data_IF_772645082626
#
_entry.id   IF_772645082626
#
_cell.length_a   1.000
_cell.length_b   1.000
_cell.length_c   1.000
_cell.angle_alpha   90.00
_cell.angle_beta   90.00
_cell.angle_gamma   90.00
#
_symmetry.space_group_name_H-M   'P 1'
#
loop_
_entity.id
_entity.type
_entity.pdbx_description
1 polymer ?
#
# COMPACT_ATOMS: atom_id res chain seq x y z
N UNK A 1 -1.92 -11.16 14.57
CA UNK A 1 -2.01 -9.69 14.90
C UNK A 1 -1.33 -8.93 14.11
N UNK A 2 -0.19 -9.19 13.09
CA UNK A 2 0.68 -7.86 12.42
C UNK A 2 -0.04 -7.84 11.01
N UNK A 3 -0.56 -9.02 10.98
CA UNK A 3 -1.31 -8.67 9.60
C UNK A 3 -2.31 -7.88 9.49
N UNK A 4 -3.01 -8.36 10.84
CA UNK A 4 -4.25 -7.41 11.15
C UNK A 4 -3.84 -5.75 11.00
N UNK A 5 -2.61 -5.48 11.53
CA UNK A 5 -2.16 -3.78 11.81
C UNK A 5 -1.70 -3.65 10.47
N UNK A 6 -1.39 -4.42 9.73
CA UNK A 6 -0.75 -3.76 8.06
C UNK A 6 -2.06 -3.75 7.14
N UNK A 7 -2.71 -4.69 7.36
CA UNK A 7 -4.08 -5.02 6.12
C UNK A 7 -5.56 -4.72 6.22
N UNK A 8 -5.38 -3.62 7.30
CA UNK A 8 -7.18 -3.87 8.05
C UNK A 8 -7.26 -5.22 8.93
N UNK A 9 -8.27 -5.20 10.17
CA UNK A 9 -9.52 -6.30 10.07
C UNK A 9 -9.73 -6.60 9.32
N UNK A 10 -10.40 -8.09 8.61
CA UNK A 10 -10.99 -8.19 7.72
C UNK A 10 -12.44 -9.03 8.30
N UNK A 11 -13.25 -8.17 8.93
CA UNK A 11 -14.57 -8.98 9.56
C UNK A 11 -15.66 -9.82 8.51
N UNK A 12 -15.83 -10.56 9.03
CA UNK A 12 -16.90 -11.54 7.95
C UNK A 12 -18.15 -11.59 9.34
N UNK A 13 -19.11 -10.88 8.57
CA UNK A 13 -20.64 -10.94 9.80
C UNK A 13 -21.23 -12.00 9.57
N UNK A 14 -22.30 -12.58 10.39
CA UNK A 14 -23.06 -13.50 10.05
C UNK A 14 -24.01 -13.08 11.47
N UNK A 15 -25.49 -14.11 10.71
CA UNK A 15 -26.19 -14.20 12.35
C UNK A 15 -26.81 -15.30 12.83
N UNK A 16 -27.30 -15.63 13.84
CA UNK A 16 -27.67 -16.27 14.49
C UNK A 16 -28.55 -16.09 15.45
N UNK A 17 -29.97 -16.34 14.59
CA UNK A 17 -31.55 -16.14 15.25
C UNK A 17 -31.44 -14.35 15.46
N UNK A 18 -31.31 -13.89 17.11
CA UNK A 18 -31.17 -12.57 17.47
C UNK A 18 -29.85 -12.01 17.61
N UNK A 19 -29.08 -13.05 17.32
CA UNK A 19 -27.27 -12.79 17.68
C UNK A 19 -26.65 -12.01 16.02
N UNK A 20 -26.13 -11.17 15.84
CA UNK A 20 -25.16 -11.02 14.94
C UNK A 20 -23.94 -11.49 15.60
N UNK A 21 -23.12 -12.48 15.02
CA UNK A 21 -22.04 -12.36 15.23
C UNK A 21 -21.12 -12.22 14.13
N UNK A 22 -19.72 -11.79 14.33
CA UNK A 22 -18.79 -11.29 13.61
C UNK A 22 -16.86 -12.07 13.75
N UNK A 23 -16.05 -12.63 13.04
CA UNK A 23 -14.99 -13.05 12.92
C UNK A 23 -14.03 -12.65 12.12
N UNK A 24 -12.57 -11.95 12.52
CA UNK A 24 -11.90 -11.80 11.78
C UNK A 24 -11.02 -13.22 10.39
N UNK A 25 -11.35 -13.29 9.46
CA UNK A 25 -11.15 -13.99 8.76
C UNK A 25 -9.47 -14.50 8.76
N UNK A 26 -9.02 -13.48 9.07
CA UNK A 26 -7.17 -13.49 8.51
C UNK A 26 -7.06 -14.23 10.45
N UNK A 27 -7.87 -14.74 11.10
CA UNK A 27 -7.75 -15.45 12.20
C UNK A 27 -6.76 -14.93 13.25
N UNK A 28 -6.98 -13.85 13.54
CA UNK A 28 -5.67 -12.79 14.80
C UNK A 28 -6.78 -13.00 15.67
N UNK A 29 -7.95 -13.81 15.94
CA UNK A 29 -8.45 -13.68 17.29
C UNK A 29 -9.34 -12.62 17.89
N UNK A 30 -9.77 -11.71 16.87
CA UNK A 30 -10.74 -10.37 17.24
C UNK A 30 -11.83 -10.90 16.15
N UNK A 31 -13.05 -11.06 17.04
CA UNK A 31 -14.13 -11.98 16.82
C UNK A 31 -15.73 -11.09 18.03
N UNK A 32 -16.55 -10.81 17.65
CA UNK A 32 -17.59 -10.66 18.58
C UNK A 32 -18.94 -11.26 18.34
N UNK A 33 -20.29 -10.34 19.39
CA UNK A 33 -21.59 -10.68 19.05
C UNK A 33 -22.32 -9.36 19.56
N UNK A 34 -23.24 -9.55 18.84
CA UNK A 34 -24.42 -8.45 19.07
C UNK A 34 -25.41 -8.99 19.29
N UNK A 35 -26.49 -8.92 20.44
CA UNK A 35 -27.35 -9.42 20.22
C UNK A 35 -28.82 -8.29 20.09
N UNK A 36 -29.38 -8.55 19.34
CA UNK A 36 -30.73 -8.22 18.45
C UNK A 36 -32.25 -7.97 19.47
N UNK A 37 -32.90 -6.98 19.35
CA UNK A 37 -34.45 -7.53 20.16
C UNK A 37 -35.21 -8.37 18.86
N UNK A 38 -35.24 -8.09 17.66
CA UNK A 38 -35.62 -9.48 16.82
C UNK A 38 -34.27 -9.80 15.83
N UNK A 39 -35.19 -11.26 15.16
CA UNK A 39 -34.18 -11.62 14.43
C UNK A 39 -34.28 -10.34 13.27
N UNK A 40 -35.04 -10.46 12.38
CA UNK A 40 -34.84 -9.86 11.29
C UNK A 40 -33.90 -8.35 11.48
N UNK A 41 -33.98 -8.01 12.66
CA UNK A 41 -32.46 -6.73 12.74
C UNK A 41 -31.40 -7.14 12.56
N UNK A 42 -31.15 -8.53 13.76
CA UNK A 42 -30.19 -8.96 13.16
C UNK A 42 -29.41 -9.77 11.89
N UNK A 43 -30.51 -10.10 11.11
CA UNK A 43 -30.16 -10.39 9.50
C UNK A 43 -30.20 -9.39 8.92
N UNK A 44 -30.87 -7.83 8.95
CA UNK A 44 -30.39 -6.93 8.07
C UNK A 44 -29.52 -6.10 8.04
N UNK A 45 -28.64 -6.04 9.83
CA UNK A 45 -27.30 -5.85 9.86
C UNK A 45 -26.53 -6.78 9.58
N UNK A 46 -26.11 -7.87 9.22
CA UNK A 46 -25.18 -8.93 8.62
C UNK A 46 -25.60 -8.44 7.66
N UNK A 47 -26.21 -8.81 6.53
CA UNK A 47 -26.34 -8.19 4.91
C UNK A 47 -25.85 -6.56 5.02
N UNK A 48 -26.27 -6.29 5.52
CA UNK A 48 -25.72 -4.53 5.09
C UNK A 48 -24.14 -4.50 5.58
N UNK A 49 -23.36 -5.33 6.72
CA UNK A 49 -22.09 -4.92 7.03
C UNK A 49 -21.22 -5.76 5.68
N UNK A 50 -22.04 -7.22 5.27
CA UNK A 50 -21.47 -8.06 4.59
C UNK A 50 -21.17 -7.20 3.22
N UNK A 51 -22.19 -6.85 2.82
CA UNK A 51 -21.81 -5.91 1.23
C UNK A 51 -21.26 -4.67 1.50
N UNK A 52 -20.98 -4.15 2.93
CA UNK A 52 -20.25 -2.53 2.77
C UNK A 52 -18.73 -3.50 2.84
N UNK A 53 -18.61 -4.87 3.75
CA UNK A 53 -17.32 -5.14 3.43
C UNK A 53 -16.43 -5.54 2.46
N UNK A 54 -17.14 -6.11 1.35
CA UNK A 54 -17.09 -6.30 -0.25
C UNK A 54 -16.70 -5.16 -1.12
N UNK A 55 -17.04 -4.12 -0.80
CA UNK A 55 -16.87 -3.13 -1.40
C UNK A 55 -16.01 -1.98 -0.95
N UNK A 56 -15.66 -2.11 0.48
CA UNK A 56 -14.12 -1.73 0.95
C UNK A 56 -13.11 -2.41 0.26
N UNK A 57 -12.48 -3.65 0.35
CA UNK A 57 -11.71 -4.44 -0.20
C UNK A 57 -11.41 -3.35 -1.47
N UNK A 58 -11.80 -2.70 -2.37
CA UNK A 58 -11.39 -1.99 -3.88
C UNK A 58 -10.61 -1.03 -3.09
N UNK A 59 -11.18 -0.04 -2.49
CA UNK A 59 -10.93 1.46 -1.79
C UNK A 59 -9.46 0.87 -1.06
N UNK A 60 -8.88 0.16 -0.64
CA UNK A 60 -7.36 -0.05 0.61
C UNK A 60 -6.77 -0.80 -0.32
N UNK A 61 -6.98 -0.82 -1.98
CA UNK A 61 -5.83 -1.22 -2.82
C UNK A 61 -4.71 -0.18 -2.92
N UNK A 62 -3.51 -0.34 -2.46
CA UNK A 62 -2.35 0.99 -2.27
C UNK A 62 -1.64 1.23 -3.37
N UNK A 63 -2.19 1.83 -4.36
CA UNK A 63 -2.03 2.51 -5.13
C UNK A 63 -0.88 4.09 -4.85
N UNK A 64 -0.53 3.74 -3.35
CA UNK A 64 0.13 4.82 -2.36
C UNK A 64 1.16 3.84 -2.08
N UNK A 65 1.46 2.77 -2.14
CA UNK A 65 2.83 1.53 -2.11
C UNK A 65 3.63 1.55 -2.92
N UNK A 66 3.53 2.14 -4.05
CA UNK A 66 4.55 2.64 -4.52
C UNK A 66 5.08 3.94 -4.95
N UNK A 67 4.88 5.01 -3.95
CA UNK A 67 5.60 6.33 -3.91
C UNK A 67 7.15 6.06 -3.38
N UNK A 68 7.89 5.16 -2.75
CA UNK A 68 8.69 4.74 -2.36
C UNK A 68 9.96 4.32 -3.59
N UNK A 69 9.48 3.11 -4.44
CA UNK A 69 10.15 2.61 -5.62
C UNK A 69 10.08 3.84 -6.54
N UNK A 70 9.20 4.13 -6.89
CA UNK A 70 9.21 5.78 -7.47
C UNK A 70 10.66 6.93 -7.13
N UNK A 71 10.93 6.92 -6.17
CA UNK A 71 11.71 7.73 -5.37
C UNK A 71 13.18 7.16 -5.82
N UNK A 72 13.28 6.03 -5.28
CA UNK A 72 14.57 5.05 -5.19
C UNK A 72 14.82 5.32 -6.93
N UNK A 73 13.72 4.84 -7.91
CA UNK A 73 14.55 4.66 -9.68
C UNK A 73 14.62 6.19 -9.73
N UNK A 74 14.19 7.25 -9.97
CA UNK A 74 14.46 8.83 -9.71
C UNK A 74 15.92 9.03 -9.41
N UNK A 75 16.31 8.56 -7.74
CA UNK A 75 17.34 8.97 -7.52
C UNK A 75 18.55 8.06 -8.18
N UNK A 76 18.31 6.90 -8.61
CA UNK A 76 19.41 6.11 -9.19
C UNK A 76 19.63 6.58 -9.99
N UNK A 77 18.74 7.09 -11.48
CA UNK A 77 18.98 7.80 -12.33
C UNK A 77 20.01 8.94 -12.44
N UNK A 78 20.09 10.01 -11.12
CA UNK A 78 20.40 11.06 -10.89
C UNK A 78 22.09 10.63 -10.81
N UNK A 79 22.26 9.36 -10.47
CA UNK A 79 23.69 8.82 -10.07
C UNK A 79 24.06 8.46 -10.98
N UNK A 80 23.66 8.28 -12.13
CA UNK A 80 23.84 7.66 -13.80
C UNK A 80 24.70 8.96 -14.63
N UNK A 81 23.88 9.87 -14.38
CA UNK A 81 24.18 11.01 -14.82
C UNK A 81 25.30 11.98 -14.55
N UNK A 82 25.65 12.52 -13.25
CA UNK A 82 27.24 12.35 -12.38
C UNK A 82 28.09 12.19 -12.82
N UNK A 83 28.47 10.69 -13.26
CA UNK A 83 29.99 10.55 -13.87
C UNK A 83 30.29 10.86 -14.80
N UNK A 84 28.88 11.16 -15.97
CA UNK A 84 29.40 11.75 -17.06
C UNK A 84 30.18 12.67 -17.25
N UNK A 85 29.55 13.60 -16.09
CA UNK A 85 30.07 15.00 -16.52
C UNK A 85 31.77 15.20 -15.41
N UNK A 86 32.06 14.37 -15.18
CA UNK A 86 33.42 14.58 -14.26
C UNK A 86 34.25 13.87 -15.25
N UNK A 87 34.04 12.77 -15.89
CA UNK A 87 35.46 12.69 -17.09
C UNK A 87 35.17 13.45 -17.83
N UNK A 88 34.40 14.16 -18.57
CA UNK A 88 34.90 15.22 -19.72
C UNK A 88 35.66 16.65 -19.52
N UNK A 89 35.77 16.94 -18.42
CA UNK A 89 36.68 18.07 -18.14
C UNK A 89 38.36 17.67 -18.29
N UNK A 90 39.08 16.97 -19.02
CA UNK A 90 40.51 16.92 -18.41
C UNK A 90 41.14 16.52 -20.09
N UNK A 91 40.97 17.55 -21.16
CA UNK A 91 41.42 17.10 -22.43
C UNK A 91 41.34 18.49 -23.14
N UNK A 92 42.21 19.67 -23.32
CA UNK A 92 43.17 20.37 -24.19
C UNK A 92 43.25 21.56 -23.65
N UNK A 93 44.62 21.31 -22.70
CA UNK A 93 45.84 22.10 -23.06
C UNK A 93 47.19 21.36 -22.93
N UNK A 94 47.40 21.40 -24.39
CA UNK A 94 48.40 21.13 -25.18
C UNK A 94 48.67 22.74 -25.73
N UNK A 95 49.59 23.63 -25.92
CA UNK A 95 50.46 23.97 -26.66
C UNK A 95 51.10 23.12 -27.73
N UNK A 96 51.37 23.75 -28.55
CA UNK A 96 52.69 23.58 -29.14
C UNK A 96 53.49 25.20 -29.64
N UNK A 97 54.28 25.50 -29.29
CA UNK A 97 55.55 26.75 -29.66
C UNK A 97 55.97 26.33 -30.95
N UNK A 98 55.84 26.75 -31.79
CA UNK A 98 57.09 26.70 -32.96
C UNK A 98 56.04 27.52 -35.01
N UNK A 99 56.63 28.63 -35.51
CA UNK A 99 57.74 29.04 -35.40
C UNK A 99 57.76 29.46 -36.54
N UNK A 100 58.77 30.91 -37.16
CA UNK A 100 59.46 31.59 -38.50
C UNK A 100 58.03 32.12 -39.54
N UNK A 101 57.45 32.99 -39.77
CA UNK A 101 58.52 34.26 -41.10
C UNK A 101 58.13 35.39 -40.82
#
# INVERSE_FOLDING_TARGET
MLRCRLLDHRYRFSHEGRTLLWSCLRECGASGDKRYPTAEAAERYARAFDRRDIDSLGRHAPLFGLYPLRLWRAWRDRRRTRSVRLTGGAAATRSPESSRR
#
